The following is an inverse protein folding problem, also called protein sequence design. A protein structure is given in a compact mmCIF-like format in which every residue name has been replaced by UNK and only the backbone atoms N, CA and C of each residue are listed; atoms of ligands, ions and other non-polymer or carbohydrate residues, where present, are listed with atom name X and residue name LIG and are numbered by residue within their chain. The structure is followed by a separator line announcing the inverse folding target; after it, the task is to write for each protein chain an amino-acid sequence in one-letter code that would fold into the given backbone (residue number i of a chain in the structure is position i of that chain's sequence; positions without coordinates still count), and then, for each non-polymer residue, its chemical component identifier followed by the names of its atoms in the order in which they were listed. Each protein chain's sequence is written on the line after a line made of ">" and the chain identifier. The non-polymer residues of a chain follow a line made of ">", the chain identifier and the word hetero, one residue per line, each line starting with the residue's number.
data_IF_736935880410
#
_entry.id   IF_736935880410
#
_cell.length_a   1.000
_cell.length_b   1.000
_cell.length_c   1.000
_cell.angle_alpha   90.00
_cell.angle_beta   90.00
_cell.angle_gamma   90.00
#
_symmetry.space_group_name_H-M   'P 1'
#
loop_
_entity.id
_entity.type
_entity.pdbx_description
1 polymer ?
#
# COMPACT_ATOMS: atom_id res chain seq x y z
N UNK A 1 3.58 1.91 -19.31
CA UNK A 1 2.74 1.19 -20.28
C UNK A 1 1.62 1.50 -21.15
N UNK A 2 0.49 1.58 -20.52
CA UNK A 2 -0.31 1.97 -21.18
C UNK A 2 -1.18 3.49 -22.24
N UNK A 3 -0.28 4.62 -20.96
CA UNK A 3 -0.41 5.83 -21.57
C UNK A 3 0.40 5.87 -22.81
N UNK A 4 1.78 5.02 -22.79
CA UNK A 4 3.04 5.14 -24.18
C UNK A 4 2.73 3.96 -25.24
N UNK A 5 1.75 3.07 -24.66
CA UNK A 5 1.24 2.40 -26.05
C UNK A 5 2.21 0.83 -25.85
N UNK A 6 2.89 0.97 -24.99
CA UNK A 6 4.03 -0.11 -24.44
C UNK A 6 3.73 -0.92 -23.58
N UNK A 7 3.57 -2.49 -23.92
CA UNK A 7 3.03 -3.58 -23.55
C UNK A 7 4.35 -4.28 -23.02
N UNK A 8 5.48 -3.65 -23.21
CA UNK A 8 6.44 -4.79 -22.58
C UNK A 8 6.75 -3.96 -21.41
N UNK A 9 6.68 -2.92 -21.37
CA UNK A 9 6.92 -2.11 -19.91
C UNK A 9 5.54 -2.66 -18.60
N UNK A 10 4.88 -3.20 -19.16
CA UNK A 10 3.44 -4.32 -18.47
C UNK A 10 4.35 -5.23 -17.91
N UNK A 11 5.13 -6.20 -19.11
CA UNK A 11 5.43 -6.96 -18.46
C UNK A 11 6.61 -7.15 -17.82
N UNK A 12 7.31 -5.96 -18.11
CA UNK A 12 8.85 -6.35 -17.19
C UNK A 12 8.13 -5.56 -15.75
N UNK A 13 6.92 -4.97 -15.31
CA UNK A 13 6.25 -4.97 -14.09
C UNK A 13 5.67 -6.12 -13.24
N UNK A 14 5.29 -6.78 -14.10
CA UNK A 14 4.55 -8.20 -13.65
C UNK A 14 6.07 -9.04 -13.13
N UNK A 15 7.27 -8.99 -14.37
CA UNK A 15 8.34 -9.88 -13.83
C UNK A 15 8.48 -9.36 -12.44
N UNK A 16 8.74 -7.87 -12.14
CA UNK A 16 9.16 -7.16 -10.76
C UNK A 16 8.33 -7.56 -10.24
N UNK A 17 6.82 -7.66 -10.13
CA UNK A 17 6.11 -8.53 -9.15
C UNK A 17 6.72 -9.58 -8.41
N UNK A 18 6.41 -10.45 -9.13
CA UNK A 18 6.92 -11.85 -9.07
C UNK A 18 8.47 -12.06 -8.25
N UNK A 19 9.26 -11.51 -9.00
CA UNK A 19 10.76 -11.51 -7.98
C UNK A 19 10.55 -10.49 -6.43
N UNK A 20 9.79 -9.54 -6.25
CA UNK A 20 9.38 -9.24 -5.49
C UNK A 20 8.64 -10.37 -4.21
N UNK A 21 7.59 -10.57 -5.17
CA UNK A 21 7.14 -11.78 -4.03
C UNK A 21 7.39 -12.95 -3.72
N UNK A 22 8.92 -13.01 -4.32
CA UNK A 22 9.67 -14.80 -4.22
C UNK A 22 10.47 -14.33 -3.09
N UNK A 23 11.29 -13.21 -3.15
CA UNK A 23 12.27 -12.21 -2.27
C UNK A 23 12.24 -11.44 -1.56
N UNK A 24 10.89 -10.98 -1.44
CA UNK A 24 10.78 -9.95 -0.40
C UNK A 24 8.91 -9.64 0.44
N UNK A 25 8.41 -10.82 -0.57
CA UNK A 25 7.23 -10.97 0.61
C UNK A 25 7.69 -12.39 1.61
N UNK A 26 7.40 -12.34 2.88
CA UNK A 26 7.24 -13.33 3.75
C UNK A 26 5.95 -14.67 3.33
N UNK A 27 5.89 -15.78 3.89
CA UNK A 27 4.51 -16.65 4.03
C UNK A 27 3.79 -15.91 5.13
N UNK A 28 3.44 -15.22 5.73
CA UNK A 28 2.63 -14.42 6.67
C UNK A 28 2.18 -13.04 6.37
N UNK A 29 2.65 -12.67 4.88
CA UNK A 29 2.80 -11.49 4.21
C UNK A 29 3.14 -9.97 4.97
N UNK A 30 4.54 -10.60 5.95
CA UNK A 30 5.12 -9.50 5.94
C UNK A 30 6.23 -9.24 4.94
N UNK A 31 7.06 -7.83 4.78
CA UNK A 31 7.54 -7.95 3.63
C UNK A 31 9.07 -6.96 4.34
N UNK A 32 9.85 -7.52 3.64
CA UNK A 32 11.30 -6.80 3.73
C UNK A 32 11.58 -5.41 2.71
N UNK A 33 12.12 -4.85 3.52
CA UNK A 33 12.81 -3.63 3.32
C UNK A 33 13.60 -4.09 2.11
N UNK A 34 14.50 -4.37 2.39
CA UNK A 34 16.04 -4.76 1.52
C UNK A 34 15.84 -6.31 1.32
N UNK A 35 16.67 -6.56 -0.15
CA UNK A 35 16.99 -8.34 -0.02
C UNK A 35 18.47 -8.25 0.12
N UNK A 36 18.80 -9.24 0.68
CA UNK A 36 20.22 -9.35 1.10
C UNK A 36 20.66 -10.85 0.31
N UNK A 37 21.16 -10.99 -1.29
CA UNK A 37 21.25 -11.75 -1.55
C UNK A 37 22.39 -12.99 -1.15
N UNK A 38 23.19 -12.69 -0.53
CA UNK A 38 24.39 -13.09 -0.13
C UNK A 38 24.36 -13.36 1.74
N UNK A 39 22.99 -12.43 2.39
CA UNK A 39 23.14 -12.97 3.78
C UNK A 39 21.45 -12.91 4.21
N UNK A 40 21.17 -14.55 4.06
CA UNK A 40 19.56 -14.53 4.28
C UNK A 40 19.01 -14.60 5.51
N UNK A 41 19.51 -14.88 6.58
CA UNK A 41 19.36 -14.50 8.12
C UNK A 41 19.83 -13.42 8.75
N UNK A 42 19.29 -12.03 7.58
CA UNK A 42 19.62 -10.49 8.20
C UNK A 42 18.16 -10.17 8.10
N UNK A 43 17.55 -9.43 8.43
CA UNK A 43 15.63 -9.78 8.94
C UNK A 43 16.03 -8.21 8.64
N UNK A 44 15.04 -7.64 7.73
CA UNK A 44 15.07 -6.50 7.04
C UNK A 44 13.13 -6.39 7.55
N UNK A 45 12.81 -5.36 7.93
CA UNK A 45 11.15 -5.37 8.19
C UNK A 45 11.22 -3.59 7.32
N UNK A 46 10.12 -4.02 6.77
CA UNK A 46 9.13 -3.26 5.59
C UNK A 46 8.40 -2.09 6.40
N UNK A 47 8.31 -0.98 5.92
CA UNK A 47 7.77 0.54 6.48
C UNK A 47 6.47 0.41 5.95
N UNK A 48 5.38 1.52 6.38
CA UNK A 48 4.31 1.86 6.04
C UNK A 48 4.12 2.24 4.63
N UNK A 49 5.04 2.90 4.09
CA UNK A 49 5.10 3.28 2.65
C UNK A 49 5.65 2.02 1.78
N UNK A 50 6.38 1.07 2.21
CA UNK A 50 6.81 -0.31 1.66
C UNK A 50 5.05 -0.84 1.42
N UNK A 51 4.65 -1.33 2.20
CA UNK A 51 3.25 -1.75 2.02
C UNK A 51 2.09 -1.09 1.72
N UNK A 52 2.02 0.34 1.29
CA UNK A 52 1.28 1.19 0.95
C UNK A 52 1.42 0.94 -0.45
N UNK A 53 2.67 0.94 -1.03
CA UNK A 53 3.02 1.18 -2.37
C UNK A 53 2.94 -0.14 -2.88
N UNK A 54 3.35 -0.99 -2.39
CA UNK A 54 3.46 -2.49 -3.17
C UNK A 54 2.13 -2.83 -3.34
N UNK A 55 0.94 -3.02 -2.14
CA UNK A 55 -0.23 -2.83 -2.38
C UNK A 55 -0.82 -1.92 -3.90
N UNK A 56 -0.89 -0.69 -3.84
CA UNK A 56 -0.91 0.30 -4.85
C UNK A 56 -0.55 -0.52 -5.94
N UNK A 57 0.73 -0.63 -6.60
CA UNK A 57 1.36 -1.52 -7.45
C UNK A 57 0.59 -2.81 -7.79
N UNK A 58 0.24 -4.09 -7.16
CA UNK A 58 -0.78 -4.86 -7.30
C UNK A 58 -2.03 -4.45 -8.27
N UNK A 59 -2.55 -3.97 -7.52
CA UNK A 59 -4.08 -3.08 -7.75
C UNK A 59 -4.14 -2.84 -9.69
N UNK A 60 -2.74 -1.90 -9.33
CA UNK A 60 -2.90 -1.47 -10.71
C UNK A 60 -1.82 -2.44 -11.41
N UNK A 61 -1.42 -2.88 -11.23
CA UNK A 61 -0.90 -4.29 -12.46
C UNK A 61 -2.20 -5.01 -12.56
N UNK A 62 -2.79 -5.65 -11.81
CA UNK A 62 -4.41 -6.21 -11.73
C UNK A 62 -5.39 -5.60 -12.90
N UNK A 63 -5.27 -4.33 -12.62
CA UNK A 63 -6.29 -3.05 -13.87
C UNK A 63 -5.36 -3.17 -15.43
N UNK A 64 -3.93 -3.73 -15.86
CA UNK A 64 -3.51 -4.06 -16.86
C UNK A 64 -3.49 -5.48 -17.16
N UNK A 65 -3.40 -6.38 -16.17
CA UNK A 65 -2.74 -7.67 -16.54
C UNK A 65 -3.00 -8.61 -18.03
N UNK A 66 -4.33 -8.02 -18.33
CA UNK A 66 -4.99 -8.83 -19.09
C UNK A 66 -4.55 -8.41 -20.63
N UNK A 67 -3.79 -7.41 -20.59
CA UNK A 67 -3.30 -6.83 -22.14
C UNK A 67 -2.02 -7.30 -22.35
N UNK A 68 -1.44 -8.23 -21.26
CA UNK A 68 -0.29 -9.11 -21.49
C UNK A 68 -0.53 -10.44 -21.43
N UNK A 69 -1.82 -10.68 -21.33
CA UNK A 69 -2.40 -12.63 -21.61
C UNK A 69 -1.51 -13.30 -20.16
N UNK A 70 -1.07 -12.88 -19.21
CA UNK A 70 -0.30 -12.86 -17.86
C UNK A 70 -0.86 -12.36 -16.85
N UNK A 71 -0.80 -13.79 -15.86
CA UNK A 71 -1.15 -13.30 -14.61
C UNK A 71 -3.01 -13.36 -14.85
N UNK A 72 -3.53 -13.31 -13.08
CA UNK A 72 -4.61 -13.12 -12.89
C UNK A 72 -4.57 -12.01 -12.23
N UNK A 73 -5.57 -11.25 -12.28
CA UNK A 73 -6.19 -9.43 -11.89
C UNK A 73 -6.81 -10.06 -10.26
N UNK A 74 -7.71 -11.19 -10.15
CA UNK A 74 -8.24 -11.71 -9.00
C UNK A 74 -7.19 -12.24 -7.99
N UNK A 75 -6.02 -12.51 -7.89
CA UNK A 75 -4.70 -13.08 -7.57
C UNK A 75 -4.33 -11.85 -7.23
N UNK A 76 -4.03 -10.63 -8.16
CA UNK A 76 -3.40 -10.04 -7.75
C UNK A 76 -4.11 -8.92 -6.45
N UNK A 77 -5.68 -8.69 -7.13
CA UNK A 77 -5.98 -8.47 -5.89
C UNK A 77 -6.44 -8.72 -4.75
N UNK A 78 -6.38 -9.99 -4.74
CA UNK A 78 -6.47 -10.82 -3.10
C UNK A 78 -4.99 -10.81 -2.45
N UNK A 79 -4.12 -10.58 -3.37
CA UNK A 79 -2.83 -10.31 -2.62
C UNK A 79 -2.69 -8.98 -2.53
N UNK A 80 -2.85 -7.91 -2.68
CA UNK A 80 -3.32 -6.55 -2.21
C UNK A 80 -3.67 -6.47 -1.16
N UNK A 81 -5.30 -7.18 -0.89
CA UNK A 81 -6.07 -7.28 0.36
C UNK A 81 -5.25 -7.72 1.64
N UNK A 82 -4.37 -8.63 0.95
CA UNK A 82 -3.82 -9.56 2.39
C UNK A 82 -2.30 -8.63 3.03
N UNK A 83 -1.43 -8.44 1.80
CA UNK A 83 -0.83 -6.85 2.13
C UNK A 83 -1.19 -6.08 2.79
N UNK A 84 -2.62 -5.55 2.69
CA UNK A 84 -3.32 -4.24 3.45
C UNK A 84 -2.94 -4.59 4.70
N UNK A 85 -3.62 -5.93 5.26
CA UNK A 85 -4.42 -6.36 6.25
C UNK A 85 -3.05 -6.49 6.90
N UNK A 86 -2.01 -7.03 6.10
CA UNK A 86 -0.45 -7.38 7.06
C UNK A 86 -0.38 -5.88 7.45
N UNK A 87 -0.60 -4.66 6.70
CA UNK A 87 -0.05 -3.47 7.51
C UNK A 87 -1.03 -2.94 8.33
N UNK A 88 -2.00 -3.50 8.26
CA UNK A 88 -3.37 -3.08 9.53
C UNK A 88 -2.35 -3.56 10.95
N UNK A 89 -2.38 -5.01 10.52
CA UNK A 89 -1.86 -5.58 11.87
C UNK A 89 -0.53 -4.73 12.57
N UNK A 90 0.36 -4.01 11.78
CA UNK A 90 1.48 -3.70 12.09
C UNK A 90 2.08 -2.23 12.49
N UNK A 91 1.16 -1.33 11.22
CA UNK A 91 1.14 -0.09 11.87
C UNK A 91 -0.09 0.67 12.30
N UNK A 92 -1.42 0.05 12.31
CA UNK A 92 -2.52 0.47 12.91
C UNK A 92 -2.03 0.95 14.26
N UNK A 93 -2.65 2.80 14.53
CA UNK A 93 -2.85 2.78 15.74
C UNK A 93 -4.29 2.51 16.50
N UNK A 94 -4.29 1.88 17.50
CA UNK A 94 -5.21 1.53 18.05
C UNK A 94 -6.25 2.42 19.02
N UNK A 95 -5.64 3.84 19.11
CA UNK A 95 -6.27 4.64 19.95
C UNK A 95 -6.59 5.68 19.11
N UNK A 96 -6.32 6.22 17.87
CA UNK A 96 -6.54 7.15 16.84
C UNK A 96 -6.48 6.67 15.74
N UNK A 97 -7.14 7.60 14.68
CA UNK A 97 -7.11 7.11 13.20
C UNK A 97 -5.73 7.16 12.38
N UNK A 98 -5.38 6.70 11.52
CA UNK A 98 -3.94 6.49 10.99
C UNK A 98 -3.30 5.52 11.21
N UNK A 99 -1.90 5.43 10.38
CA UNK A 99 -0.96 4.02 10.44
C UNK A 99 0.38 4.98 10.99
N UNK A 100 1.43 4.38 11.93
CA UNK A 100 2.24 4.73 12.29
C UNK A 100 3.60 4.30 11.30
N UNK A 101 4.52 4.93 10.84
CA UNK A 101 5.62 4.98 10.08
C UNK A 101 6.11 3.31 9.89
N UNK A 102 6.68 3.30 11.40
CA UNK A 102 7.53 1.98 11.69
C UNK A 102 6.44 1.24 12.46
N UNK A 103 6.90 -0.47 12.03
CA UNK A 103 6.45 -1.47 13.23
C UNK A 103 6.14 -1.35 14.40
N UNK A 104 5.52 -2.13 15.00
CA UNK A 104 5.64 -1.84 16.49
C UNK A 104 6.43 -3.15 17.06
N UNK A 105 6.75 -3.87 16.36
CA UNK A 105 7.17 -4.85 16.63
C UNK A 105 8.90 -4.82 16.50
N UNK A 106 9.30 -3.67 16.01
CA UNK A 106 11.00 -3.74 15.88
C UNK A 106 11.62 -3.73 17.25
N UNK A 107 12.61 -4.25 16.88
CA UNK A 107 13.83 -4.82 18.05
C UNK A 107 14.89 -4.21 17.72
N UNK A 108 15.80 -3.22 18.77
CA UNK A 108 14.77 -2.32 19.74
C UNK A 108 14.00 -0.82 19.34
N UNK A 109 12.84 -1.04 19.88
CA UNK A 109 11.68 -0.03 19.52
C UNK A 109 12.65 1.36 18.74
N UNK A 110 11.55 1.86 17.80
CA UNK A 110 11.89 3.50 17.89
C UNK A 110 11.58 4.27 19.10
N UNK A 111 12.56 5.34 19.59
CA UNK A 111 12.65 6.03 20.40
C UNK A 111 10.71 6.81 20.55
N UNK A 112 10.23 7.06 19.22
CA UNK A 112 8.89 7.32 19.11
C UNK A 112 8.34 6.88 17.94
N UNK A 113 7.26 6.27 17.84
CA UNK A 113 6.96 6.23 16.53
C UNK A 113 5.86 7.48 15.76
N UNK A 114 6.12 7.36 14.92
CA UNK A 114 5.60 8.61 13.82
C UNK A 114 4.43 8.27 13.10
N UNK A 115 3.38 9.11 13.31
CA UNK A 115 2.45 9.39 11.58
C UNK A 115 3.02 10.24 10.62
N UNK A 116 3.26 10.04 9.39
CA UNK A 116 3.28 10.79 8.09
C UNK A 116 1.89 10.54 7.36
N UNK A 117 1.60 12.20 7.60
CA UNK A 117 0.13 12.17 6.92
C UNK A 117 0.71 13.30 5.90
N UNK A 118 1.69 14.22 5.47
CA UNK A 118 2.11 14.96 4.72
C UNK A 118 2.75 13.99 3.70
N UNK A 119 2.17 14.55 2.07
CA UNK A 119 2.93 14.04 0.85
C UNK A 119 4.18 15.04 1.12
N UNK A 120 5.51 14.65 0.40
CA UNK A 120 6.54 15.29 0.52
C UNK A 120 6.50 15.70 -1.03
N UNK A 121 8.54 15.09 -1.38
CA UNK A 121 8.70 14.30 -2.43
C UNK A 121 8.44 13.24 -3.43
N UNK A 122 7.71 12.00 -2.19
CA UNK A 122 6.48 11.44 -2.57
C UNK A 122 5.61 11.05 -1.71
N UNK A 123 4.02 10.62 -2.30
CA UNK A 123 3.34 10.91 -1.77
C UNK A 123 3.32 9.81 0.15
N UNK A 124 2.60 10.74 0.95
CA UNK A 124 3.04 9.66 2.32
C UNK A 124 2.26 8.45 2.73
N UNK A 125 2.97 7.29 2.67
CA UNK A 125 2.40 5.59 2.57
C UNK A 125 0.65 5.89 3.69
N UNK A 126 0.57 7.30 4.05
CA UNK A 126 -1.01 7.05 4.71
C UNK A 126 -1.81 7.46 3.55
N UNK A 127 -1.22 8.40 2.70
CA UNK A 127 -2.32 8.95 1.76
C UNK A 127 -2.32 7.69 0.51
N UNK A 128 -1.11 6.95 0.61
CA UNK A 128 -1.47 5.65 -0.41
C UNK A 128 -2.21 4.66 0.09
N UNK A 129 -2.27 4.31 1.12
CA UNK A 129 -3.08 3.21 1.97
C UNK A 129 -4.60 3.77 2.03
N UNK A 130 -5.16 4.94 2.09
CA UNK A 130 -6.42 5.35 1.83
C UNK A 130 -6.72 5.23 0.11
N UNK A 131 -5.82 5.69 -0.60
CA UNK A 131 -5.65 5.21 -2.27
C UNK A 131 -6.55 3.78 -2.21
N UNK A 132 -5.61 2.94 -1.74
CA UNK A 132 -6.01 1.78 -1.78
C UNK A 132 -6.88 1.33 -1.10
N UNK A 133 -7.34 1.54 -0.01
CA UNK A 133 -8.14 0.93 0.55
C UNK A 133 -9.57 1.74 -0.07
N UNK A 134 -9.78 2.93 -0.90
CA UNK A 134 -10.95 2.98 -2.20
C UNK A 134 -11.10 2.09 -2.38
N UNK A 135 -10.03 2.03 -3.93
CA UNK A 135 -9.93 1.16 -4.55
C UNK A 135 -10.22 -0.58 -4.49
N UNK A 136 -9.69 -0.68 -2.78
CA UNK A 136 -10.02 -2.36 -2.84
C UNK A 136 -11.83 -2.65 -1.98
N UNK A 137 -12.45 -1.22 -1.78
CA UNK A 137 -13.58 -1.15 -1.43
C UNK A 137 -14.93 -1.27 -2.50
N UNK A 138 -14.18 -0.64 -3.76
CA UNK A 138 -15.04 -0.16 -4.58
C UNK A 138 -14.88 -1.62 -5.63
N UNK A 139 -13.65 -2.79 -5.57
CA UNK A 139 -13.97 -4.06 -6.39
C UNK A 139 -14.56 -4.86 -5.35
N UNK A 140 -15.15 -4.38 -4.30
CA UNK A 140 -15.88 -5.28 -3.67
C UNK A 140 -17.21 -4.73 -3.73
N UNK A 141 -17.91 -5.52 -4.22
CA UNK A 141 -19.54 -5.35 -4.25
C UNK A 141 -20.31 -5.34 -3.23
N UNK A 142 -19.61 -5.56 -2.06
CA UNK A 142 -20.47 -5.15 -1.05
C UNK A 142 -21.12 -4.03 -0.57
N UNK A 143 -22.31 -3.81 -0.60
CA UNK A 143 -23.20 -2.44 0.05
C UNK A 143 -22.57 -1.75 0.46
N UNK A 144 -22.14 -1.73 1.41
CA UNK A 144 -20.88 -1.22 2.24
C UNK A 144 -19.61 -1.07 3.03
N UNK A 145 -19.09 0.11 2.37
CA UNK A 145 -17.78 0.34 3.09
C UNK A 145 -17.55 0.02 4.33
N UNK A 146 -16.50 -0.59 4.68
CA UNK A 146 -16.08 -1.25 5.53
C UNK A 146 -15.95 -0.07 6.55
N UNK A 147 -15.76 0.19 7.87
CA UNK A 147 -16.32 1.13 8.94
C UNK A 147 -14.81 1.73 8.74
N UNK A 148 -13.71 1.08 9.09
CA UNK A 148 -12.18 1.61 8.82
C UNK A 148 -12.17 2.07 7.64
N UNK A 149 -12.48 1.94 6.84
CA UNK A 149 -12.21 3.03 5.33
C UNK A 149 -12.75 4.67 5.77
N UNK A 150 -14.12 4.55 6.40
CA UNK A 150 -14.68 5.68 6.82
C UNK A 150 -14.04 6.58 7.91
N UNK A 151 -13.31 5.74 8.61
CA UNK A 151 -12.58 6.54 9.65
C UNK A 151 -11.28 7.20 9.37
N UNK A 152 -10.79 6.53 8.48
CA UNK A 152 -9.34 6.68 7.85
C UNK A 152 -9.64 8.05 7.30
N UNK A 153 -10.66 8.32 5.94
CA UNK A 153 -11.40 9.35 5.25
C UNK A 153 -11.59 10.38 6.11
N UNK A 154 -12.36 10.56 6.87
CA UNK A 154 -12.52 11.49 8.43
C UNK A 154 -11.59 11.86 8.55
N UNK A 155 -10.25 11.11 9.23
CA UNK A 155 -9.18 11.46 9.63
C UNK A 155 -8.49 12.41 8.34
N UNK A 156 -8.51 11.87 7.30
CA UNK A 156 -7.94 12.99 6.18
C UNK A 156 -8.61 14.06 5.84
N UNK A 157 -9.83 14.21 5.92
CA UNK A 157 -10.49 15.26 5.51
C UNK A 157 -10.66 16.67 6.74
N UNK A 158 -9.81 16.06 8.38
CA UNK A 158 -9.58 17.11 9.10
C UNK A 158 -8.17 17.32 8.79
N UNK A 159 -7.13 16.96 8.43
CA UNK A 159 -5.95 16.85 8.35
C UNK A 159 -5.92 18.18 6.77
N UNK A 160 -6.55 17.42 5.92
CA UNK A 160 -6.97 18.55 4.95
C UNK A 160 -6.97 19.37 4.87
N UNK A 161 -8.13 20.34 5.62
CA UNK A 161 -8.67 21.43 6.03
C UNK A 161 -7.65 22.34 5.99
N UNK A 162 -6.61 21.64 7.50
CA UNK A 162 -5.40 22.31 7.74
C UNK A 162 -4.13 22.49 6.82
N UNK A 163 -4.35 21.06 6.05
CA UNK A 163 -3.21 21.47 5.34
C UNK A 163 -2.98 20.59 3.98
N UNK A 164 -4.04 21.49 2.91
CA UNK A 164 -4.34 21.08 1.53
C UNK A 164 -3.16 20.50 0.62
N UNK A 165 -2.23 21.57 0.79
CA UNK A 165 -0.81 21.09 -0.19
C UNK A 165 0.01 19.69 0.20
N UNK A 166 -0.58 19.82 1.39
CA UNK A 166 0.58 18.25 2.05
C UNK A 166 -0.25 16.87 1.56
N UNK A 167 -1.46 17.37 1.28
CA UNK A 167 -2.14 15.93 1.26
C UNK A 167 -3.52 15.72 -0.12
N UNK A 168 -2.68 16.37 -0.94
CA UNK A 168 -2.50 16.19 -2.62
C UNK A 168 -3.72 15.34 -3.30
N UNK A 169 -2.15 13.59 -3.17
CA UNK A 169 -2.66 12.65 -2.85
C UNK A 169 -4.00 11.92 -2.08
N UNK A 170 -4.18 11.88 -1.45
CA UNK A 170 -5.65 11.38 -0.42
C UNK A 170 -6.72 11.92 -1.23
N UNK A 171 -6.33 13.51 -1.16
CA UNK A 171 -7.66 13.95 -2.07
C UNK A 171 -8.02 13.77 -3.16
N UNK A 172 -7.47 13.51 -4.26
CA UNK A 172 -7.40 13.37 -5.65
C UNK A 172 -7.85 11.32 -5.26
N UNK A 173 -7.23 10.79 -4.51
CA UNK A 173 -8.20 9.12 -4.27
C UNK A 173 -9.36 9.08 -3.78
N UNK A 174 -10.35 10.87 -3.09
CA UNK A 174 -11.76 10.37 -2.71
C UNK A 174 -12.17 11.43 -3.73
N UNK A 175 -11.86 12.28 -4.59
CA UNK A 175 -12.71 12.93 -5.57
C UNK A 175 -12.64 12.06 -7.05
N UNK A 176 -12.37 10.74 -7.13
CA UNK A 176 -12.28 9.79 -8.17
C UNK A 176 -13.46 8.82 -7.99
N UNK A 177 -14.66 9.35 -7.36
CA UNK A 177 -15.81 8.51 -7.29
C UNK A 177 -17.11 8.99 -7.90
#
# INVERSE_FOLDING_TARGET
>A
GISLGEPSLIRDAYLLENWISENMVNTDFSLKCVHYPSHHNLESYGTLDDYAYYAKALLSLASVCELIERGSSENLIKKSSQITQKAFELFKDVDSAGYYFSDRKLTPPPPARKKVWHDKDTPAGNSILINVLSWLNHLREEEQPKHEFFEEVSAYAMITQNAPDGTAHALRSLSEE
#
